data_IF_008151178309
#
_entry.id   IF_008151178309
#
_cell.length_a   1.000
_cell.length_b   1.000
_cell.length_c   1.000
_cell.angle_alpha   90.00
_cell.angle_beta   90.00
_cell.angle_gamma   90.00
#
_symmetry.space_group_name_H-M   'P 1'
#
loop_
_entity.id
_entity.type
_entity.pdbx_description
1 polymer ?
#
# COMPACT_ATOMS: atom_id res chain seq x y z
N UNK A 1 -10.05 -7.43 -2.70
CA UNK A 1 -9.33 -6.98 -3.88
C UNK A 1 -8.36 -5.74 -3.92
N UNK A 2 -7.05 -5.16 -3.80
CA UNK A 2 -6.72 -4.38 -3.67
C UNK A 2 -6.09 -3.38 -5.34
N UNK A 3 -6.74 -2.22 -5.51
CA UNK A 3 -6.83 -1.52 -6.85
C UNK A 3 -5.27 -0.97 -6.78
N UNK A 4 -4.59 -0.05 -7.84
CA UNK A 4 -3.14 0.11 -7.96
C UNK A 4 -3.39 1.41 -7.44
N UNK A 5 -1.94 1.99 -7.00
CA UNK A 5 -1.18 3.43 -6.31
C UNK A 5 -2.50 4.27 -7.56
N UNK A 6 -2.77 5.09 -6.41
CA UNK A 6 -3.00 6.61 -7.33
C UNK A 6 -2.21 7.95 -7.37
N UNK A 7 -1.44 8.09 -6.80
CA UNK A 7 0.02 8.84 -6.78
C UNK A 7 0.04 8.82 -8.34
N UNK A 8 0.31 10.08 -8.65
CA UNK A 8 0.79 10.48 -10.04
C UNK A 8 -0.43 10.01 -11.02
N UNK A 9 -1.58 9.77 -10.61
CA UNK A 9 -2.77 9.60 -11.72
C UNK A 9 -2.93 10.60 -12.75
N UNK A 10 -2.65 11.56 -12.67
CA UNK A 10 -2.97 12.74 -13.35
C UNK A 10 -2.41 12.58 -14.58
N UNK A 11 -2.97 12.73 -15.83
CA UNK A 11 -2.41 12.32 -17.27
C UNK A 11 -1.71 11.06 -17.50
N UNK A 12 -1.90 10.58 -16.47
CA UNK A 12 -1.30 9.03 -16.74
C UNK A 12 -2.52 7.87 -17.58
N UNK A 13 -1.81 7.41 -18.25
CA UNK A 13 -2.82 6.49 -19.25
C UNK A 13 -3.24 5.30 -18.21
N UNK A 14 -4.86 4.98 -18.33
CA UNK A 14 -5.30 3.96 -17.90
C UNK A 14 -4.51 2.86 -17.86
N UNK A 15 -4.74 1.93 -16.81
CA UNK A 15 -4.09 0.70 -16.63
C UNK A 15 -2.82 0.44 -17.18
N UNK A 16 -2.29 1.70 -16.65
CA UNK A 16 -0.53 1.59 -16.77
C UNK A 16 0.39 2.12 -15.64
N UNK A 17 -0.27 1.59 -14.06
CA UNK A 17 0.64 2.35 -13.29
C UNK A 17 1.49 0.87 -12.90
N UNK A 18 2.98 1.57 -12.08
CA UNK A 18 3.79 1.09 -12.47
C UNK A 18 3.29 -0.22 -10.67
N UNK A 19 4.28 -1.39 -10.72
CA UNK A 19 3.66 -2.43 -9.94
C UNK A 19 2.33 -3.39 -10.07
N UNK A 20 1.49 -2.50 -11.09
CA UNK A 20 0.41 -3.67 -10.41
C UNK A 20 -0.18 -3.91 -11.98
N UNK A 21 -0.03 -5.23 -12.33
CA UNK A 21 0.01 -5.97 -13.20
C UNK A 21 -1.64 -6.77 -13.91
N UNK A 22 -2.59 -6.72 -12.64
CA UNK A 22 -3.56 -7.48 -12.88
C UNK A 22 -4.84 -6.32 -12.63
N UNK A 23 -4.13 -5.53 -13.96
CA UNK A 23 -5.65 -4.38 -14.49
C UNK A 23 -6.52 -5.21 -15.51
N UNK A 24 -8.15 -5.14 -15.25
CA UNK A 24 -8.58 -5.89 -16.20
C UNK A 24 -8.26 -5.73 -18.19
N UNK A 25 -8.56 -6.63 -18.86
CA UNK A 25 -8.15 -6.20 -20.40
C UNK A 25 -9.01 -4.64 -21.11
N UNK A 26 -10.12 -4.98 -20.48
CA UNK A 26 -11.00 -3.69 -21.20
C UNK A 26 -10.31 -2.59 -20.64
N UNK A 27 -10.05 -2.59 -19.43
CA UNK A 27 -9.32 -1.26 -18.75
C UNK A 27 -8.03 -1.08 -19.57
N UNK A 28 -7.20 -2.04 -19.92
CA UNK A 28 -5.43 -1.48 -20.45
C UNK A 28 -5.99 -1.22 -22.34
N UNK A 29 -7.39 -1.58 -22.93
CA UNK A 29 -7.37 -1.58 -24.06
C UNK A 29 -8.41 -0.26 -24.47
N UNK A 30 -8.85 0.15 -23.14
CA UNK A 30 -9.60 2.13 -23.00
C UNK A 30 -9.36 2.94 -23.74
N UNK A 31 -7.88 3.20 -23.89
CA UNK A 31 -7.05 4.13 -24.65
C UNK A 31 -6.63 5.64 -23.78
N UNK A 32 -7.82 5.24 -22.50
CA UNK A 32 -8.44 6.55 -21.90
C UNK A 32 -6.49 7.09 -20.87
N UNK A 33 -6.61 8.44 -20.77
CA UNK A 33 -6.03 9.02 -20.18
C UNK A 33 -6.60 9.54 -18.62
N UNK A 34 -5.87 9.52 -18.07
CA UNK A 34 -6.65 10.56 -16.68
C UNK A 34 -6.75 12.23 -16.89
N UNK A 35 -7.46 12.60 -17.39
CA UNK A 35 -7.93 14.25 -17.67
C UNK A 35 -8.89 14.44 -16.69
N UNK A 36 -9.35 15.41 -16.25
CA UNK A 36 -10.95 16.11 -15.76
C UNK A 36 -11.74 15.28 -16.17
N UNK A 37 -12.18 14.88 -17.59
CA UNK A 37 -13.29 14.69 -18.19
C UNK A 37 -13.39 12.89 -18.33
N UNK A 38 -12.40 12.10 -18.14
CA UNK A 38 -11.96 10.81 -17.97
C UNK A 38 -12.79 10.49 -16.65
N UNK A 39 -11.66 10.98 -15.85
CA UNK A 39 -11.63 10.97 -14.07
C UNK A 39 -13.27 11.10 -14.06
N UNK A 40 -13.75 12.44 -14.32
CA UNK A 40 -15.72 12.71 -13.40
C UNK A 40 -16.28 11.43 -14.26
N UNK A 41 -16.16 11.11 -15.80
CA UNK A 41 -16.91 10.31 -16.29
C UNK A 41 -16.59 8.52 -15.26
N UNK A 42 -15.47 8.03 -14.98
CA UNK A 42 -14.71 7.04 -14.54
C UNK A 42 -15.22 7.18 -13.16
N UNK A 43 -15.26 8.43 -12.34
CA UNK A 43 -16.02 8.64 -11.04
C UNK A 43 -17.25 8.58 -10.90
N UNK A 44 -17.98 8.77 -11.91
CA UNK A 44 -19.69 8.64 -11.85
C UNK A 44 -20.32 7.16 -12.38
N UNK A 45 -19.63 6.84 -13.06
CA UNK A 45 -19.81 4.93 -13.33
C UNK A 45 -18.62 4.36 -13.78
N UNK A 46 -17.83 4.01 -13.12
CA UNK A 46 -16.54 3.11 -13.85
C UNK A 46 -17.35 2.07 -15.27
N UNK A 47 -18.28 1.30 -14.56
CA UNK A 47 -18.65 -0.11 -15.28
C UNK A 47 -19.70 0.50 -16.63
N UNK A 48 -20.05 1.73 -16.69
CA UNK A 48 -20.73 2.20 -17.84
C UNK A 48 -19.53 3.14 -18.70
N UNK A 49 -18.11 3.56 -18.04
CA UNK A 49 -17.43 3.59 -18.98
C UNK A 49 -16.26 3.31 -20.17
N UNK A 50 -15.49 1.93 -18.59
CA UNK A 50 -15.55 1.12 -19.71
C UNK A 50 -16.00 -0.36 -19.05
N UNK A 51 -17.05 -1.18 -19.81
CA UNK A 51 -17.31 -2.64 -19.37
C UNK A 51 -16.90 -3.33 -19.74
N UNK A 52 -16.72 -4.10 -18.37
CA UNK A 52 -15.84 -5.30 -18.15
C UNK A 52 -14.78 -4.94 -17.00
N UNK A 53 -14.34 -3.43 -16.65
CA UNK A 53 -13.10 -3.16 -15.90
C UNK A 53 -13.43 -4.61 -14.38
N UNK A 54 -12.92 -4.26 -13.59
CA UNK A 54 -12.56 -5.29 -12.72
C UNK A 54 -12.81 -3.88 -11.52
N UNK A 55 -13.02 -3.04 -11.49
CA UNK A 55 -13.31 -1.91 -10.77
C UNK A 55 -14.92 -2.25 -9.85
N UNK A 56 -14.91 -2.76 -8.75
CA UNK A 56 -16.12 -3.63 -8.20
C UNK A 56 -16.73 -1.87 -7.31
N UNK A 57 -16.51 -0.81 -7.85
CA UNK A 57 -16.71 0.34 -7.75
C UNK A 57 -18.66 1.25 -7.81
N UNK A 58 -19.15 1.34 -7.32
CA UNK A 58 -20.84 2.12 -8.03
C UNK A 58 -20.54 3.25 -9.17
N UNK A 59 -19.53 4.18 -8.23
CA UNK A 59 -19.62 5.52 -8.67
C UNK A 59 -20.30 6.11 -7.37
N UNK A 60 -20.17 7.81 -7.73
CA UNK A 60 -20.52 8.79 -7.21
C UNK A 60 -21.57 9.65 -8.24
N UNK A 61 -22.71 9.73 -7.49
CA UNK A 61 -23.83 10.14 -7.95
C UNK A 61 -23.63 11.60 -7.87
N UNK A 62 -23.12 12.45 -6.56
CA UNK A 62 -23.01 13.57 -6.40
C UNK A 62 -22.12 14.43 -7.77
N UNK A 63 -22.29 15.35 -8.71
CA UNK A 63 -21.29 16.17 -9.20
C UNK A 63 -20.29 16.93 -8.82
N UNK A 64 -20.84 17.63 -7.52
CA UNK A 64 -19.68 17.92 -6.72
C UNK A 64 -18.64 17.14 -6.29
N UNK A 65 -18.84 16.24 -4.91
CA UNK A 65 -18.35 15.58 -4.69
C UNK A 65 -17.11 14.98 -5.85
N UNK A 66 -17.68 14.53 -7.16
CA UNK A 66 -16.39 14.47 -7.96
C UNK A 66 -15.63 15.06 -8.60
N UNK A 67 -16.19 16.71 -8.34
CA UNK A 67 -15.54 17.64 -8.70
C UNK A 67 -14.51 18.11 -7.93
N UNK A 68 -14.86 17.64 -6.32
CA UNK A 68 -13.62 18.13 -5.74
C UNK A 68 -12.74 16.73 -5.48
N UNK A 69 -13.04 16.04 -5.54
CA UNK A 69 -12.09 14.49 -5.59
C UNK A 69 -11.03 14.82 -6.74
N UNK A 70 -11.67 15.33 -8.01
CA UNK A 70 -10.97 15.41 -9.35
C UNK A 70 -9.60 16.19 -9.16
N UNK A 71 -10.15 17.39 -8.42
CA UNK A 71 -9.09 18.87 -8.09
C UNK A 71 -8.17 18.18 -7.04
N UNK A 72 -8.78 17.24 -6.35
CA UNK A 72 -7.53 16.72 -4.98
C UNK A 72 -6.80 15.70 -6.08
N UNK A 73 -7.11 15.09 -6.52
CA UNK A 73 -6.20 14.06 -7.69
C UNK A 73 -5.00 14.77 -8.66
N UNK A 74 -5.76 16.23 -9.13
CA UNK A 74 -4.91 16.54 -9.89
C UNK A 74 -3.78 17.19 -9.07
N UNK A 75 -4.40 18.48 -7.96
CA UNK A 75 -3.36 18.95 -7.45
C UNK A 75 -2.52 18.44 -6.34
N UNK A 76 -2.65 16.73 -5.92
CA UNK A 76 -1.72 16.02 -5.04
C UNK A 76 -0.34 15.53 -6.19
N UNK A 77 -0.98 14.61 -7.92
CA UNK A 77 -0.27 14.64 -8.78
C UNK A 77 0.80 15.58 -9.56
N UNK A 78 0.55 17.31 -9.45
CA UNK A 78 0.99 18.47 -9.64
C UNK A 78 1.85 18.96 -8.61
N UNK A 79 2.06 18.10 -7.21
CA UNK A 79 2.86 18.47 -6.11
C UNK A 79 2.09 19.49 -5.57
N UNK A 80 0.89 21.03 -6.28
CA UNK A 80 0.52 21.81 -5.73
C UNK A 80 -0.42 21.76 -4.69
N UNK A 81 -0.40 20.39 -3.90
CA UNK A 81 -0.47 20.10 -2.68
C UNK A 81 0.42 18.94 -2.15
N UNK A 82 0.90 19.66 -1.07
CA UNK A 82 1.30 18.54 -0.03
C UNK A 82 0.72 17.68 0.42
N UNK A 83 0.42 16.42 0.26
CA UNK A 83 0.02 15.62 1.30
C UNK A 83 -0.09 15.41 2.70
N UNK A 84 -0.58 16.27 3.67
CA UNK A 84 -0.53 16.07 4.96
C UNK A 84 0.22 14.69 5.10
N UNK A 85 1.17 14.85 5.75
CA UNK A 85 2.02 13.63 6.30
C UNK A 85 0.75 13.08 7.51
N UNK A 86 0.21 11.90 7.02
CA UNK A 86 -0.87 11.23 7.95
C UNK A 86 -0.40 10.26 8.85
N UNK A 87 1.05 10.54 9.03
CA UNK A 87 1.92 9.86 10.35
C UNK A 87 2.11 8.48 9.80
N UNK A 88 1.74 8.04 8.17
CA UNK A 88 2.10 6.83 7.81
C UNK A 88 3.75 6.69 8.18
N UNK A 89 4.44 6.31 8.90
CA UNK A 89 6.17 6.45 8.81
C UNK A 89 6.70 6.01 7.53
N UNK A 90 7.39 6.52 6.96
CA UNK A 90 8.06 6.41 5.75
C UNK A 90 9.06 5.37 6.23
N UNK A 91 9.19 3.38 5.35
CA UNK A 91 9.78 3.01 6.01
C UNK A 91 11.68 2.98 5.70
N UNK A 92 11.64 3.85 5.24
CA UNK A 92 13.37 3.99 4.84
C UNK A 92 13.64 4.72 5.87
N UNK A 93 12.93 5.63 6.30
CA UNK A 93 13.26 6.72 7.64
C UNK A 93 12.75 6.24 9.50
N UNK A 94 12.00 5.01 9.19
CA UNK A 94 11.59 4.50 10.71
C UNK A 94 13.03 4.37 11.44
N UNK A 95 12.83 4.65 12.45
CA UNK A 95 13.78 4.45 13.94
C UNK A 95 14.24 3.28 14.15
N UNK A 96 15.16 3.08 15.10
CA UNK A 96 15.29 1.48 15.95
C UNK A 96 14.56 1.17 16.65
N UNK A 97 13.11 1.55 17.26
CA UNK A 97 12.15 0.81 17.45
C UNK A 97 11.17 0.00 16.33
N UNK A 98 11.42 0.66 15.33
CA UNK A 98 10.47 0.41 14.12
C UNK A 98 11.33 -0.91 13.41
N UNK A 99 12.68 -1.03 13.89
CA UNK A 99 13.67 -1.88 12.80
C UNK A 99 13.94 -3.18 13.09
N UNK A 100 13.24 -4.48 12.33
CA UNK A 100 13.51 -5.62 12.81
C UNK A 100 14.94 -6.21 12.59
N UNK A 101 15.42 -6.71 13.91
CA UNK A 101 16.98 -7.43 13.92
C UNK A 101 16.65 -8.95 13.99
N UNK A 102 15.69 -9.40 14.89
CA UNK A 102 15.28 -10.87 14.82
C UNK A 102 13.97 -11.50 14.82
N UNK A 103 13.47 -12.46 14.25
CA UNK A 103 12.24 -13.11 13.94
C UNK A 103 12.46 -14.29 14.89
N UNK A 104 11.44 -14.52 15.96
CA UNK A 104 11.49 -16.07 16.54
C UNK A 104 9.90 -16.53 16.48
N UNK A 105 10.34 -17.98 15.98
CA UNK A 105 8.84 -18.75 15.85
C UNK A 105 9.03 -19.50 16.79
N UNK A 106 7.93 -19.84 17.66
CA UNK A 106 7.65 -21.35 18.63
C UNK A 106 6.13 -21.20 19.17
N UNK A 107 5.74 -22.09 18.95
CA UNK A 107 4.37 -22.66 19.25
C UNK A 107 3.65 -21.71 18.49
N UNK A 108 2.51 -21.36 19.03
CA UNK A 108 1.45 -20.11 17.96
C UNK A 108 1.74 -18.48 17.94
N UNK A 109 3.26 -18.42 18.33
CA UNK A 109 3.88 -17.06 18.52
C UNK A 109 5.17 -16.34 17.67
N UNK A 110 5.13 -15.46 16.93
CA UNK A 110 6.24 -14.60 16.96
C UNK A 110 6.83 -14.21 17.72
N UNK A 111 7.78 -14.11 17.95
CA UNK A 111 8.41 -12.66 18.97
C UNK A 111 9.53 -11.85 17.55
N UNK A 112 9.36 -10.64 17.80
CA UNK A 112 9.67 -9.88 16.88
C UNK A 112 10.83 -9.02 17.92
N UNK A 113 12.19 -9.35 17.54
CA UNK A 113 13.07 -8.55 18.17
C UNK A 113 13.49 -6.95 17.43
N UNK A 114 13.40 -5.84 17.64
CA UNK A 114 14.09 -4.48 17.50
C UNK A 114 15.26 -4.00 17.76
N UNK A 115 15.72 -3.05 16.47
CA UNK A 115 17.01 -2.65 16.66
C UNK A 115 17.50 -1.68 18.34
N UNK A 116 16.28 -1.49 18.85
CA UNK A 116 16.61 -0.75 20.36
C UNK A 116 15.86 -1.77 21.30
N UNK A 117 16.66 -3.21 21.01
CA UNK A 117 16.44 -4.36 21.42
C UNK A 117 14.74 -4.54 22.66
N UNK A 118 13.93 -4.01 21.70
CA UNK A 118 13.24 -4.81 22.69
C UNK A 118 12.22 -5.90 21.88
N UNK A 119 11.35 -6.45 22.72
CA UNK A 119 10.79 -7.87 22.18
C UNK A 119 9.15 -7.53 21.75
N UNK A 120 8.66 -7.94 20.75
CA UNK A 120 7.05 -7.52 20.68
C UNK A 120 6.70 -8.81 20.31
N UNK A 121 5.79 -9.31 21.44
CA UNK A 121 5.26 -10.83 20.82
C UNK A 121 4.16 -10.76 19.98
N UNK A 122 3.40 -11.47 19.00
CA UNK A 122 2.37 -11.26 18.31
C UNK A 122 2.13 -12.75 18.10
N UNK A 123 0.71 -13.31 18.92
CA UNK A 123 0.27 -14.18 17.94
C UNK A 123 0.01 -14.84 16.29
N UNK A 124 -0.08 -15.94 16.23
CA UNK A 124 0.32 -16.16 14.96
C UNK A 124 0.04 -15.15 13.58
N UNK A 125 -1.43 -15.45 14.24
CA UNK A 125 -2.56 -14.64 13.17
C UNK A 125 -2.66 -13.48 12.76
N UNK A 126 -2.00 -12.76 14.08
CA UNK A 126 -1.90 -11.35 14.37
C UNK A 126 -0.57 -10.46 13.57
N UNK A 127 0.17 -10.99 13.11
CA UNK A 127 1.96 -10.60 12.46
C UNK A 127 1.20 -11.11 11.01
N UNK A 128 1.60 -10.17 10.21
CA UNK A 128 1.56 -10.21 8.92
C UNK A 128 2.94 -9.79 7.97
N UNK A 129 3.52 -10.68 7.21
CA UNK A 129 4.66 -10.64 6.79
C UNK A 129 4.07 -10.14 5.03
N UNK A 130 4.72 -8.27 4.92
CA UNK A 130 4.47 -8.04 3.66
C UNK A 130 5.99 -7.93 2.45
N UNK A 131 5.99 -7.44 1.90
CA UNK A 131 7.09 -7.18 0.66
C UNK A 131 6.62 -5.76 -0.11
N UNK A 132 7.81 -4.97 0.02
CA UNK A 132 7.69 -3.48 -0.04
C UNK A 132 9.33 -3.45 -0.86
N UNK A 133 8.99 -3.78 -2.48
CA UNK A 133 10.58 -3.61 -3.60
C UNK A 133 10.37 -2.25 -4.42
N UNK A 134 9.39 -1.58 -3.99
CA UNK A 134 9.14 -0.56 -4.39
C UNK A 134 10.29 0.72 -3.63
N UNK A 135 10.32 1.84 -4.60
CA UNK A 135 11.13 3.40 -4.59
C UNK A 135 10.94 3.43 -2.40
N UNK A 136 9.99 3.58 -2.30
CA UNK A 136 9.31 3.57 -0.88
C UNK A 136 9.32 2.62 -0.09
N UNK A 137 9.90 1.39 -0.22
CA UNK A 137 10.08 0.32 0.27
C UNK A 137 11.19 0.47 1.52
N UNK A 138 11.14 -0.55 2.60
CA UNK A 138 12.32 -0.48 3.46
C UNK A 138 13.96 -0.37 2.75
N UNK A 139 15.00 -0.61 2.88
CA UNK A 139 16.26 -0.83 2.47
C UNK A 139 16.13 -2.58 3.01
N UNK A 140 17.07 -3.19 2.41
CA UNK A 140 17.08 -4.56 1.86
C UNK A 140 18.20 -5.23 3.45
N UNK A 141 17.70 -6.46 3.48
CA UNK A 141 18.01 -6.76 4.86
C UNK A 141 18.02 -6.29 6.14
N UNK A 142 17.05 -4.44 5.92
CA UNK A 142 16.52 -3.70 7.00
C UNK A 142 14.84 -4.21 7.04
N UNK A 143 13.99 -5.10 7.60
CA UNK A 143 12.88 -4.83 7.47
C UNK A 143 12.13 -4.24 8.76
N UNK A 144 11.08 -3.50 8.70
CA UNK A 144 10.44 -2.80 9.54
C UNK A 144 9.13 -3.24 10.44
N UNK A 145 8.91 -3.24 11.30
CA UNK A 145 7.59 -3.58 12.19
C UNK A 145 6.43 -2.53 12.20
N UNK A 146 5.87 -2.38 11.69
CA UNK A 146 4.51 -1.30 11.41
C UNK A 146 2.87 -1.95 12.19
N UNK A 147 2.47 -1.06 12.56
CA UNK A 147 1.78 -1.28 13.67
C UNK A 147 0.45 -1.08 12.80
N UNK A 148 -0.74 -2.44 12.81
CA UNK A 148 -1.62 -2.11 12.12
C UNK A 148 -3.32 -1.15 12.83
N UNK A 149 -2.78 -0.07 12.87
CA UNK A 149 -4.19 0.48 13.23
C UNK A 149 -3.90 1.66 14.80
N UNK A 150 -5.50 2.13 14.77
CA UNK A 150 -5.22 3.23 16.48
C UNK A 150 -5.47 1.94 17.58
N UNK A 151 -5.82 1.03 17.42
CA UNK A 151 -5.92 -0.23 18.63
C UNK A 151 -6.44 -1.88 17.51
N UNK A 152 -5.00 -2.34 18.49
CA UNK A 152 -4.82 -3.60 17.80
C UNK A 152 -3.63 -4.07 18.47
N UNK A 153 -2.97 -5.29 18.76
CA UNK A 153 -1.99 -6.14 18.69
C UNK A 153 -1.87 -6.81 17.24
N UNK A 154 -2.39 -6.01 16.34
CA UNK A 154 -2.06 -6.34 14.90
C UNK A 154 -0.86 -6.14 14.50
N UNK A 155 0.34 -6.46 13.89
CA UNK A 155 1.09 -5.65 13.00
C UNK A 155 1.74 -6.30 12.00
N UNK A 156 2.49 -5.46 10.90
CA UNK A 156 3.37 -6.34 9.76
C UNK A 156 4.57 -5.58 9.85
N UNK A 157 5.35 -7.24 9.37
CA UNK A 157 6.40 -6.63 9.34
C UNK A 157 6.73 -6.54 7.51
N UNK A 158 7.44 -5.38 7.05
CA UNK A 158 7.74 -5.36 5.77
C UNK A 158 9.47 -5.38 5.69
N UNK A 159 9.57 -6.41 4.49
CA UNK A 159 10.44 -6.48 3.59
C UNK A 159 10.98 -6.09 2.45
N UNK A 160 11.95 -5.90 2.47
CA UNK A 160 12.60 -4.90 1.07
C UNK A 160 12.22 -6.68 -0.78
N UNK A 161 12.06 -7.58 -0.01
CA UNK A 161 12.61 -9.09 -0.78
C UNK A 161 11.59 -10.14 -0.05
N UNK A 162 11.02 -10.76 -1.25
CA UNK A 162 10.43 -12.46 -0.49
C UNK A 162 11.51 -12.99 0.12
N UNK A 163 12.71 -13.38 -0.44
CA UNK A 163 13.94 -13.84 0.21
C UNK A 163 14.46 -13.54 1.62
N UNK A 164 14.29 -12.66 1.61
CA UNK A 164 14.50 -11.92 3.44
C UNK A 164 14.08 -12.63 4.61
N UNK A 165 12.08 -13.21 4.14
CA UNK A 165 11.06 -13.94 4.88
C UNK A 165 11.98 -14.71 5.71
N UNK A 166 12.29 -15.66 4.86
CA UNK A 166 12.73 -17.08 5.48
C UNK A 166 14.11 -16.98 5.86
N UNK A 167 15.15 -15.99 5.70
CA UNK A 167 16.58 -16.25 6.51
C UNK A 167 15.75 -15.45 7.83
N UNK A 168 15.19 -14.56 7.54
CA UNK A 168 15.02 -13.74 9.33
C UNK A 168 14.20 -14.20 10.22
N UNK A 169 13.09 -15.59 9.67
CA UNK A 169 12.26 -16.19 10.70
C UNK A 169 12.88 -17.45 11.22
N UNK A 170 13.94 -17.17 12.73
CA UNK A 170 14.22 -18.76 13.33
C UNK A 170 13.10 -19.22 14.06
N UNK A 171 12.73 -20.94 13.53
CA UNK A 171 12.18 -22.15 14.56
C UNK A 171 13.03 -21.98 16.04
N UNK A 172 12.87 -21.22 17.11
CA UNK A 172 13.58 -20.79 18.22
C UNK A 172 12.63 -20.90 19.21
N UNK A 173 12.26 -21.93 20.40
CA UNK A 173 11.60 -21.69 21.08
C UNK A 173 13.01 -21.23 22.56
N UNK A 174 12.75 -20.47 23.59
CA UNK A 174 13.03 -19.88 24.57
C UNK A 174 14.02 -21.15 25.76
#
# INVERSE_FOLDING_TARGET
>A
MTGPSLAGVWRRRAGSADGFARYSDALKRSGLVWDKWNLDAWLKSPAALVPGNAMGFPGIAEPRTRADLVAYLEAVSTGRVTVPDRGLPNPKELDAASRVTAIRYCGDAYRVTTADRKTHTFWEFNLRFKTDGSVDGPPAGKPVLIGAGMQGDRAAVVFARPEEILTFIQRQCP
#
